data_IF_507620557504
#
_entry.id   IF_507620557504
#
_cell.length_a   1.000
_cell.length_b   1.000
_cell.length_c   1.000
_cell.angle_alpha   90.00
_cell.angle_beta   90.00
_cell.angle_gamma   90.00
#
_symmetry.space_group_name_H-M   'P 1'
#
loop_
_entity.id
_entity.type
_entity.pdbx_description
1 polymer ?
#
# COMPACT_ATOMS: atom_id res chain seq x y z
N UNK A 1 -6.41 13.81 13.16
CA UNK A 1 -5.28 12.72 11.98
C UNK A 1 -6.08 13.92 10.86
N UNK A 2 -4.99 13.98 10.06
CA UNK A 2 -5.21 14.98 8.83
C UNK A 2 -5.69 14.00 7.59
N UNK A 3 -5.67 12.16 7.50
CA UNK A 3 -6.90 11.45 7.07
C UNK A 3 -8.10 12.17 6.93
N UNK A 4 -8.74 11.88 8.02
CA UNK A 4 -9.98 12.66 8.50
C UNK A 4 -10.60 13.74 8.03
N UNK A 5 -9.34 14.58 7.39
CA UNK A 5 -9.97 15.74 7.06
C UNK A 5 -9.35 15.91 5.29
N UNK A 6 -9.39 14.82 5.13
CA UNK A 6 -9.38 14.74 3.48
C UNK A 6 -8.30 14.59 2.75
N UNK A 7 -7.15 14.11 4.06
CA UNK A 7 -5.79 14.44 3.05
C UNK A 7 -5.76 13.31 2.15
N UNK A 8 -4.98 13.70 0.88
CA UNK A 8 -4.60 12.35 -0.26
C UNK A 8 -3.63 11.34 -0.06
N UNK A 9 -4.02 10.09 -0.26
CA UNK A 9 -3.58 9.41 0.90
C UNK A 9 -2.43 8.70 -0.84
N UNK A 10 -2.64 9.18 -1.67
CA UNK A 10 -1.72 8.90 -2.79
C UNK A 10 -0.88 10.36 -3.45
N UNK A 11 -0.75 11.16 -2.30
CA UNK A 11 0.01 12.24 -2.73
C UNK A 11 1.48 12.15 -3.15
N UNK A 12 1.70 12.44 -3.86
CA UNK A 12 3.26 11.98 -4.29
C UNK A 12 4.26 13.42 -3.51
N UNK A 13 5.56 13.05 -3.61
CA UNK A 13 6.75 13.61 -3.36
C UNK A 13 7.42 13.90 -4.85
N UNK A 14 8.36 14.70 -4.93
CA UNK A 14 9.43 15.26 -5.91
C UNK A 14 10.02 13.92 -6.93
N UNK A 15 9.80 12.90 -6.05
CA UNK A 15 10.39 11.35 -6.85
C UNK A 15 9.38 10.72 -6.86
N UNK A 16 7.72 11.20 -6.75
CA UNK A 16 6.20 9.82 -6.66
C UNK A 16 6.33 8.85 -5.51
N UNK A 17 7.05 9.43 -4.05
CA UNK A 17 6.43 8.97 -3.24
C UNK A 17 5.70 8.87 -2.34
N UNK A 18 4.78 8.00 -2.50
CA UNK A 18 3.42 8.62 -1.51
C UNK A 18 3.86 8.09 0.11
N UNK A 19 2.79 8.97 1.15
CA UNK A 19 2.39 8.68 2.13
C UNK A 19 3.57 7.20 2.99
N UNK A 20 2.71 6.49 1.79
CA UNK A 20 2.96 4.50 2.27
C UNK A 20 4.18 4.35 2.12
N UNK A 21 4.69 4.57 1.03
CA UNK A 21 6.33 4.93 1.00
C UNK A 21 7.37 5.30 1.76
N UNK A 22 6.68 6.41 2.48
CA UNK A 22 7.94 7.24 3.75
C UNK A 22 7.54 6.30 5.17
N UNK A 23 6.49 6.11 5.34
CA UNK A 23 6.03 5.10 6.27
C UNK A 23 6.56 4.02 5.80
N UNK A 24 6.94 2.63 5.45
CA UNK A 24 7.49 2.20 5.31
C UNK A 24 9.15 2.23 4.99
N UNK A 25 9.92 2.97 4.79
CA UNK A 25 10.87 3.33 4.53
C UNK A 25 11.82 3.71 6.35
N UNK A 26 10.64 4.65 6.96
CA UNK A 26 10.98 5.12 7.72
C UNK A 26 10.49 4.10 9.25
N UNK A 27 9.93 3.01 8.94
CA UNK A 27 9.90 1.98 9.72
C UNK A 27 8.46 2.17 10.62
N UNK A 28 7.44 3.46 10.57
CA UNK A 28 6.78 3.82 11.02
C UNK A 28 5.12 3.22 10.97
N UNK A 29 5.03 1.95 11.44
CA UNK A 29 4.60 0.53 11.82
C UNK A 29 2.56 1.62 11.72
N UNK A 30 2.64 1.86 12.79
CA UNK A 30 1.42 2.43 13.32
C UNK A 30 1.11 3.62 12.04
N UNK A 31 1.55 4.14 11.12
CA UNK A 31 1.00 5.23 10.60
C UNK A 31 0.77 4.04 8.99
N UNK A 32 1.76 3.06 9.03
CA UNK A 32 1.19 1.99 7.94
C UNK A 32 0.17 1.53 8.00
N UNK A 33 -0.22 1.01 9.12
CA UNK A 33 -1.80 0.50 9.64
C UNK A 33 -2.42 1.24 9.09
N UNK A 34 -2.67 2.76 9.88
CA UNK A 34 -3.53 3.83 9.30
C UNK A 34 -3.97 3.74 7.94
N UNK A 35 -2.87 4.06 7.38
CA UNK A 35 -2.97 4.12 6.10
C UNK A 35 -3.46 3.17 4.98
N UNK A 36 -3.41 1.94 5.56
CA UNK A 36 -3.83 0.78 4.79
C UNK A 36 -5.19 0.59 5.09
N UNK A 37 -5.76 1.27 6.88
CA UNK A 37 -7.20 0.87 7.35
C UNK A 37 -7.71 2.32 5.95
N UNK A 38 -6.88 3.17 5.68
CA UNK A 38 -8.05 4.19 5.04
C UNK A 38 -7.77 3.60 3.51
N UNK A 39 -7.53 2.89 2.88
CA UNK A 39 -7.57 2.68 1.87
C UNK A 39 -6.32 2.89 0.62
N UNK A 40 -5.38 3.30 1.71
CA UNK A 40 -3.83 3.95 0.69
C UNK A 40 -3.50 1.96 -0.37
N UNK A 41 -2.83 2.99 -1.65
CA UNK A 41 -2.71 1.34 -2.64
C UNK A 41 -1.19 0.79 -2.34
N UNK A 42 -1.53 -0.07 -1.66
CA UNK A 42 0.43 -0.88 -1.73
C UNK A 42 1.03 -1.13 -2.74
N UNK A 43 0.32 -1.33 -4.14
CA UNK A 43 0.60 -1.58 -5.38
C UNK A 43 1.51 0.29 -6.25
N UNK A 44 0.80 1.25 -5.30
CA UNK A 44 1.59 2.62 -6.01
C UNK A 44 3.58 2.32 -5.94
N UNK A 45 3.66 3.09 -7.56
CA UNK A 45 5.14 2.92 -7.43
C UNK A 45 5.53 4.63 -7.54
N UNK A 46 6.84 4.69 -6.81
CA UNK A 46 7.54 5.81 -7.55
C UNK A 46 8.41 5.77 -8.81
N UNK A 47 8.95 6.88 -8.83
CA UNK A 47 9.81 6.87 -10.37
C UNK A 47 10.40 6.08 -10.46
N UNK A 48 11.09 5.59 -9.97
CA UNK A 48 11.98 4.53 -9.76
C UNK A 48 11.60 2.82 -10.18
N UNK A 49 10.33 3.28 -9.83
CA UNK A 49 8.96 1.86 -9.77
C UNK A 49 9.09 1.56 -8.42
N UNK A 50 9.68 1.78 -7.11
CA UNK A 50 9.50 1.09 -5.99
C UNK A 50 8.27 1.15 -5.39
N UNK A 51 7.20 0.02 -4.68
CA UNK A 51 6.36 0.38 -3.76
C UNK A 51 6.97 0.20 -2.82
N UNK A 52 5.86 0.67 -1.74
CA UNK A 52 6.28 0.37 0.19
C UNK A 52 6.88 -0.97 0.40
N UNK A 53 6.24 -2.14 -0.37
CA UNK A 53 6.97 -3.70 0.08
C UNK A 53 8.34 -3.25 -0.14
N UNK A 54 9.09 -2.59 -0.83
CA UNK A 54 10.13 -2.46 -1.67
C UNK A 54 11.14 -1.69 -0.70
N UNK A 55 10.61 -0.80 0.00
CA UNK A 55 11.22 0.14 0.86
C UNK A 55 11.47 -0.61 2.12
N UNK A 56 10.50 -1.15 2.40
CA UNK A 56 10.56 -2.16 3.90
C UNK A 56 11.59 -3.72 3.60
N UNK A 57 11.69 -3.84 2.63
CA UNK A 57 12.49 -4.53 2.24
C UNK A 57 14.11 -4.21 2.08
N UNK A 58 14.14 -3.41 1.76
CA UNK A 58 15.50 -2.32 1.78
C UNK A 58 15.97 -1.91 2.78
N UNK A 59 15.38 -1.72 3.74
CA UNK A 59 15.67 -1.37 5.15
C UNK A 59 15.61 -1.93 6.03
N UNK A 60 14.97 -3.44 5.85
CA UNK A 60 14.81 -4.56 6.66
C UNK A 60 13.88 -4.54 7.64
N UNK A 61 12.56 -3.84 7.46
CA UNK A 61 11.51 -3.32 8.02
C UNK A 61 10.58 -4.99 8.62
N UNK A 62 10.74 -5.49 9.11
CA UNK A 62 9.97 -7.45 9.11
C UNK A 62 8.69 -6.70 9.19
N UNK A 63 8.79 -6.14 10.58
CA UNK A 63 7.16 -5.93 10.87
C UNK A 63 6.33 -5.58 9.15
N UNK A 64 6.87 -4.56 9.04
CA UNK A 64 5.88 -3.66 8.15
C UNK A 64 5.92 -4.68 6.81
N UNK A 65 6.90 -5.44 6.33
CA UNK A 65 6.79 -6.29 5.09
C UNK A 65 5.55 -7.53 5.62
N UNK A 66 5.92 -8.22 6.74
CA UNK A 66 4.58 -8.89 7.52
C UNK A 66 3.05 -8.31 7.43
N UNK A 67 3.16 -6.69 7.36
CA UNK A 67 1.66 -6.33 7.57
C UNK A 67 0.93 -6.06 6.07
N UNK A 68 2.31 -5.54 5.09
CA UNK A 68 2.03 -5.30 3.57
C UNK A 68 1.53 -6.32 2.93
N UNK A 69 2.54 -7.41 3.26
CA UNK A 69 1.73 -9.13 2.62
C UNK A 69 1.12 -9.47 3.41
N UNK A 70 0.52 -9.29 4.45
CA UNK A 70 -0.55 -10.07 4.85
C UNK A 70 -1.93 -9.27 4.36
N UNK A 71 -1.82 -8.04 4.29
CA UNK A 71 -2.59 -7.13 3.58
C UNK A 71 -2.95 -7.19 1.83
N UNK A 72 -1.76 -7.72 1.28
CA UNK A 72 -1.81 -8.05 0.02
C UNK A 72 -2.05 -9.07 -0.42
N UNK A 73 -2.12 -10.19 0.16
CA UNK A 73 -2.83 -11.47 0.43
C UNK A 73 -4.18 -11.41 0.40
N UNK A 74 -4.94 -10.96 1.72
CA UNK A 74 -6.36 -10.37 2.11
C UNK A 74 -6.80 -9.80 0.68
N UNK A 75 -5.97 -8.49 0.33
CA UNK A 75 -6.88 -7.83 -1.23
C UNK A 75 -6.70 -9.22 -2.16
N UNK A 76 -5.64 -10.15 -2.55
CA UNK A 76 -5.46 -10.87 -3.54
C UNK A 76 -6.98 -12.09 -3.36
N UNK A 77 -6.94 -12.37 -1.84
CA UNK A 77 -8.05 -12.87 -1.95
C UNK A 77 -9.58 -12.55 -2.28
N UNK A 78 -9.67 -11.22 -1.62
CA UNK A 78 -10.80 -10.55 -2.55
C UNK A 78 -10.80 -10.27 -4.10
N UNK A 79 -9.89 -10.47 -4.57
CA UNK A 79 -9.75 -9.47 -5.46
C UNK A 79 -10.02 -11.42 -6.99
N UNK A 80 -9.52 -12.39 -6.18
CA UNK A 80 -9.18 -13.37 -6.76
C UNK A 80 -11.50 -13.46 -7.00
N UNK A 81 -11.87 -13.45 -6.19
CA UNK A 81 -13.68 -12.91 -6.47
C UNK A 81 -14.18 -11.75 -7.26
N UNK A 82 -13.32 -10.47 -7.14
CA UNK A 82 -13.57 -9.77 -8.16
C UNK A 82 -12.99 -9.67 -9.97
N UNK A 83 -11.95 -10.54 -9.96
CA UNK A 83 -11.75 -11.69 -11.14
C UNK A 83 -12.84 -12.15 -11.76
N UNK A 84 -12.90 -13.35 -10.76
CA UNK A 84 -14.71 -13.96 -10.78
C UNK A 84 -15.57 -13.23 -11.52
N UNK A 85 -15.87 -12.47 -10.73
CA UNK A 85 -17.15 -11.58 -11.30
C UNK A 85 -16.66 -10.55 -12.42
N UNK A 86 -15.77 -10.64 -13.08
CA UNK A 86 -15.21 -9.87 -14.04
C UNK A 86 -15.13 -10.84 -15.39
N UNK A 87 -14.81 -12.09 -15.12
CA UNK A 87 -15.38 -12.94 -16.18
C UNK A 87 -16.78 -13.37 -16.38
N UNK A 88 -17.46 -12.99 -15.45
CA UNK A 88 -18.66 -13.10 -16.14
C UNK A 88 -19.66 -12.29 -16.15
N UNK A 89 -18.79 -11.49 -17.13
CA UNK A 89 -19.04 -10.46 -18.01
C UNK A 89 -18.86 -10.58 -19.33
N UNK A 90 -18.09 -11.67 -19.65
CA UNK A 90 -17.57 -12.14 -20.71
C UNK A 90 -18.58 -13.27 -21.31
N UNK A 91 -19.95 -13.77 -21.44
CA UNK A 91 -20.76 -14.53 -21.83
C UNK A 91 -20.30 -14.42 -23.80
#
# INVERSE_FOLDING_TARGET
>A
MLINRGADLEARDEIGRTPLHLAARENCVESVKILLAHGANIFSRDDDGWCALDYAGSEGNVEILNILTSHSSFINYRDVMLVLMQMMHFF
#
